data_IF_772870524754
#
_entry.id   IF_772870524754
#
_cell.length_a   1.000
_cell.length_b   1.000
_cell.length_c   1.000
_cell.angle_alpha   90.00
_cell.angle_beta   90.00
_cell.angle_gamma   90.00
#
_symmetry.space_group_name_H-M   'P 1'
#
loop_
_entity.id
_entity.type
_entity.pdbx_description
1 polymer ?
#
# COMPACT_ATOMS: atom_id res chain seq x y z
N UNK A 1 -12.56 15.83 0.99
CA UNK A 1 -11.55 16.43 1.67
C UNK A 1 -9.84 16.03 0.77
N UNK A 2 -9.28 16.56 0.90
CA UNK A 2 -7.93 16.59 -0.09
C UNK A 2 -6.42 17.02 0.85
N UNK A 3 -5.47 16.38 0.82
CA UNK A 3 -3.90 16.09 1.41
C UNK A 3 -3.67 16.84 0.38
N UNK A 4 -2.81 18.45 0.16
CA UNK A 4 -1.49 18.46 -0.30
C UNK A 4 -0.18 18.40 0.44
N UNK A 5 -0.38 19.19 1.48
CA UNK A 5 0.95 18.68 2.45
C UNK A 5 1.28 17.68 3.13
N UNK A 6 2.60 17.23 3.18
CA UNK A 6 3.34 16.31 3.17
C UNK A 6 3.20 15.97 4.36
N UNK A 7 3.02 16.29 5.82
CA UNK A 7 2.95 15.82 7.46
C UNK A 7 1.48 15.65 7.40
N UNK A 8 0.83 15.66 6.72
CA UNK A 8 -0.57 15.32 6.80
C UNK A 8 -1.13 13.91 6.05
N UNK A 9 0.05 13.74 5.33
CA UNK A 9 0.05 12.51 4.49
C UNK A 9 0.23 11.46 5.51
N UNK A 10 1.92 11.76 6.17
CA UNK A 10 2.54 11.30 6.60
C UNK A 10 1.49 10.62 8.19
N UNK A 11 1.11 11.62 8.79
CA UNK A 11 -0.26 11.90 9.65
C UNK A 11 -1.13 10.99 8.86
N UNK A 12 -2.08 10.84 8.31
CA UNK A 12 -2.89 10.02 7.82
C UNK A 12 -2.64 8.63 7.49
N UNK A 13 -1.19 8.44 7.14
CA UNK A 13 -0.67 6.82 6.86
C UNK A 13 -0.12 6.03 8.27
N UNK A 14 0.43 7.26 8.81
CA UNK A 14 0.54 6.70 10.60
C UNK A 14 -0.32 6.43 11.24
N UNK A 15 -1.58 7.34 11.24
CA UNK A 15 -2.63 7.12 12.04
C UNK A 15 -3.49 6.15 11.52
N UNK A 16 -3.39 5.73 10.31
CA UNK A 16 -4.57 4.76 9.21
C UNK A 16 -3.53 3.13 9.70
N UNK A 17 -2.19 3.21 9.72
CA UNK A 17 -1.31 1.95 10.08
C UNK A 17 -1.31 1.46 10.98
N UNK A 18 -1.43 2.83 12.47
CA UNK A 18 -1.42 2.48 13.68
C UNK A 18 -2.38 1.98 14.62
N UNK A 19 -3.98 2.60 13.94
CA UNK A 19 -4.95 1.86 14.55
C UNK A 19 -5.60 0.94 13.91
N UNK A 20 -5.09 0.55 12.83
CA UNK A 20 -4.68 -0.93 11.82
C UNK A 20 -4.39 -1.87 12.59
N UNK A 21 -3.22 -1.30 12.76
CA UNK A 21 -1.96 -2.65 13.32
C UNK A 21 -2.59 -2.73 15.06
N UNK A 22 -2.49 -1.81 15.81
CA UNK A 22 -2.86 -1.92 17.38
C UNK A 22 -4.40 -2.46 17.23
N UNK A 23 -5.58 -2.44 16.35
CA UNK A 23 -6.71 -2.68 16.30
C UNK A 23 -6.59 -4.45 15.38
N UNK A 24 -5.95 -4.60 15.04
CA UNK A 24 -5.82 -6.33 14.45
C UNK A 24 -5.22 -6.96 15.49
N UNK A 25 -4.02 -6.43 16.34
CA UNK A 25 -3.46 -7.33 17.41
C UNK A 25 -3.67 -7.42 18.29
N UNK A 26 -4.79 -6.50 19.21
CA UNK A 26 -5.99 -6.59 19.82
C UNK A 26 -6.98 -7.23 19.93
N UNK A 27 -7.48 -7.77 18.78
CA UNK A 27 -8.30 -8.48 17.98
C UNK A 27 -7.69 -10.08 17.74
N UNK A 28 -6.90 -10.01 17.77
CA UNK A 28 -5.81 -11.51 17.42
C UNK A 28 -5.39 -12.30 18.93
N UNK A 29 -5.38 -11.39 20.13
CA UNK A 29 -5.23 -11.75 21.43
C UNK A 29 -6.63 -12.74 22.02
N UNK A 30 -7.81 -12.49 21.26
CA UNK A 30 -8.63 -13.57 20.98
C UNK A 30 -9.00 -14.29 19.82
N UNK A 31 -8.87 -15.95 20.83
CA UNK A 31 -8.89 -16.70 19.93
C UNK A 31 -9.56 -16.97 18.86
N UNK A 32 -11.14 -16.84 19.22
CA UNK A 32 -11.93 -16.96 18.05
C UNK A 32 -12.40 -15.87 16.54
N UNK A 33 -11.31 -15.10 17.40
CA UNK A 33 -11.06 -13.39 16.49
C UNK A 33 -10.10 -13.73 15.95
N UNK A 34 -8.86 -14.56 16.13
CA UNK A 34 -7.69 -14.19 15.49
C UNK A 34 -7.95 -14.35 14.08
N UNK A 35 -8.59 -15.53 13.28
CA UNK A 35 -8.66 -15.21 11.98
C UNK A 35 -9.88 -14.24 10.90
N UNK A 36 -10.26 -13.64 11.74
CA UNK A 36 -11.16 -12.48 11.48
C UNK A 36 -10.09 -11.48 11.83
N UNK A 37 -9.27 -11.24 12.81
CA UNK A 37 -8.51 -9.94 12.78
C UNK A 37 -8.07 -9.55 11.52
N UNK A 38 -6.98 -11.00 11.03
CA UNK A 38 -6.23 -11.03 9.80
C UNK A 38 -6.94 -10.91 8.71
N UNK A 39 -7.81 -11.48 8.05
CA UNK A 39 -8.47 -11.12 6.90
C UNK A 39 -9.23 -9.25 7.33
N UNK A 40 -9.65 -8.74 8.33
CA UNK A 40 -9.55 -7.01 8.36
C UNK A 40 -8.15 -6.92 8.00
N UNK A 41 -7.18 -6.88 8.70
CA UNK A 41 -5.66 -6.41 7.94
C UNK A 41 -5.64 -6.51 6.29
N UNK A 42 -6.07 -7.68 5.93
CA UNK A 42 -5.59 -7.82 4.63
C UNK A 42 -6.64 -6.82 3.82
N UNK A 43 -8.01 -6.87 4.00
CA UNK A 43 -9.42 -6.04 3.48
C UNK A 43 -8.88 -4.55 3.56
N UNK A 44 -8.63 -3.93 5.03
CA UNK A 44 -8.59 -2.89 5.08
C UNK A 44 -7.65 -2.17 4.47
N UNK A 45 -5.85 -2.80 4.94
CA UNK A 45 -4.54 -2.17 4.23
C UNK A 45 -4.78 -1.54 2.14
N UNK A 46 -5.58 -2.69 1.58
CA UNK A 46 -5.90 -2.00 0.43
C UNK A 46 -6.87 -0.96 0.25
N UNK A 47 -7.70 -0.53 0.89
CA UNK A 47 -8.91 0.30 1.32
C UNK A 47 -8.20 1.56 1.61
N UNK A 48 -6.98 1.68 2.60
CA UNK A 48 -6.67 2.77 3.01
C UNK A 48 -5.79 3.19 1.57
N UNK A 49 -4.79 2.16 1.17
CA UNK A 49 -4.14 2.41 -0.16
C UNK A 49 -5.26 3.28 -1.27
N UNK A 50 -6.26 2.68 -1.57
CA UNK A 50 -7.13 3.31 -2.31
C UNK A 50 -7.57 5.01 -1.96
N UNK A 51 -7.93 5.03 -0.70
CA UNK A 51 -8.62 6.08 -0.13
C UNK A 51 -7.14 7.09 -0.18
N UNK A 52 -5.91 6.94 -0.08
CA UNK A 52 -4.78 7.38 -0.16
C UNK A 52 -4.56 8.22 -1.46
N UNK A 53 -4.74 7.10 -2.44
CA UNK A 53 -4.45 7.87 -3.79
C UNK A 53 -5.71 8.59 -4.44
N UNK A 54 -6.77 9.03 -3.66
CA UNK A 54 -8.22 9.82 -4.40
C UNK A 54 -7.86 10.96 -3.07
N UNK A 55 -7.61 10.98 -1.72
CA UNK A 55 -7.44 12.04 -0.65
C UNK A 55 -6.15 12.99 -1.38
N UNK A 56 -4.62 11.99 -1.72
CA UNK A 56 -3.58 12.95 -1.45
C UNK A 56 -3.30 13.83 -2.99
N UNK A 57 -2.97 14.19 -2.95
CA UNK A 57 -2.37 15.53 -4.00
C UNK A 57 -1.46 16.13 -3.93
N UNK A 58 -0.61 16.26 -5.23
CA UNK A 58 0.82 16.97 -5.31
C UNK A 58 0.16 18.78 -5.61
N UNK A 59 0.82 19.55 -4.95
CA UNK A 59 0.85 21.05 -4.79
C UNK A 59 0.27 21.30 -6.34
N UNK A 60 0.97 21.01 -7.25
CA UNK A 60 0.97 21.17 -9.07
C UNK A 60 -0.73 20.53 -9.50
N UNK A 61 -1.63 19.85 -8.67
CA UNK A 61 -2.79 19.03 -9.27
C UNK A 61 -3.63 20.16 -9.17
N UNK A 62 -4.54 19.93 -9.92
CA UNK A 62 -6.03 20.49 -9.26
C UNK A 62 -6.68 20.34 -8.68
N UNK A 63 -6.75 20.86 -7.50
CA UNK A 63 -7.46 20.41 -6.22
C UNK A 63 -9.58 20.18 -6.65
N UNK A 64 -9.64 20.43 -7.25
CA UNK A 64 -11.19 20.61 -7.30
C UNK A 64 -11.49 19.43 -8.49
N UNK A 65 -10.78 19.36 -9.67
CA UNK A 65 -11.08 17.99 -10.03
C UNK A 65 -10.89 16.33 -10.10
N UNK A 66 -12.14 15.78 -10.06
CA UNK A 66 -11.40 14.30 -9.85
C UNK A 66 -10.53 13.85 -10.21
N UNK A 67 -9.19 12.71 -9.43
CA UNK A 67 -8.55 12.11 -10.48
C UNK A 67 -8.68 10.99 -11.47
N UNK A 68 -7.97 11.01 -12.60
CA UNK A 68 -8.87 10.32 -12.92
C UNK A 68 -8.74 8.51 -12.59
N UNK A 69 -9.30 7.71 -12.89
CA UNK A 69 -9.24 6.16 -12.07
C UNK A 69 -8.00 5.43 -12.40
N UNK A 70 -7.36 5.84 -13.55
CA UNK A 70 -6.14 5.29 -13.46
C UNK A 70 -4.81 5.82 -12.48
N UNK A 71 -4.98 6.57 -12.29
CA UNK A 71 -3.48 7.80 -11.80
C UNK A 71 -4.24 7.20 -10.37
N UNK A 72 -2.65 6.65 -9.91
CA UNK A 72 -2.35 6.28 -8.78
C UNK A 72 -1.75 7.52 -7.77
N UNK A 73 -1.00 8.18 -8.46
CA UNK A 73 0.20 9.40 -8.03
C UNK A 73 0.08 10.50 -8.76
N UNK A 74 0.64 11.53 -8.59
CA UNK A 74 0.46 12.86 -8.86
C UNK A 74 2.36 13.13 -9.51
N UNK A 75 3.06 12.28 -9.18
CA UNK A 75 4.52 11.91 -10.20
C UNK A 75 4.60 10.67 -10.54
N UNK A 76 5.20 10.04 -11.88
CA UNK A 76 6.09 9.39 -12.06
C UNK A 76 7.01 8.74 -11.35
N UNK A 77 7.56 9.46 -10.92
CA UNK A 77 8.79 9.07 -9.73
C UNK A 77 8.07 8.25 -8.32
N UNK A 78 7.16 9.04 -7.79
CA UNK A 78 6.50 8.64 -6.59
C UNK A 78 5.69 7.22 -6.76
N UNK A 79 5.38 6.78 -7.99
CA UNK A 79 4.83 5.61 -8.72
C UNK A 79 5.40 4.47 -8.74
N UNK A 80 6.67 4.66 -9.20
CA UNK A 80 7.40 4.18 -9.74
C UNK A 80 7.95 3.37 -8.07
N UNK A 81 8.52 4.26 -7.26
CA UNK A 81 9.13 3.64 -5.97
C UNK A 81 7.89 3.23 -5.35
N UNK A 82 6.88 2.92 -5.21
CA UNK A 82 5.81 2.93 -4.20
C UNK A 82 5.54 1.04 -4.92
N UNK A 83 5.45 1.57 -6.32
CA UNK A 83 5.53 0.42 -6.31
C UNK A 83 6.77 -0.58 -6.54
N UNK A 84 7.79 -0.50 -6.67
CA UNK A 84 9.23 -1.21 -5.98
C UNK A 84 9.07 -1.74 -4.83
N UNK A 85 9.00 -0.26 -4.06
CA UNK A 85 8.81 -1.47 -2.63
C UNK A 85 7.48 -2.27 -2.15
N UNK A 86 6.60 -2.38 -3.12
CA UNK A 86 5.45 -3.54 -2.85
C UNK A 86 5.36 -4.56 -3.47
N UNK A 87 6.79 -4.04 -4.80
CA UNK A 87 7.40 -5.46 -5.37
C UNK A 87 8.71 -5.67 -4.36
N UNK A 88 9.36 -5.60 -3.79
CA UNK A 88 10.23 -5.78 -2.75
C UNK A 88 9.59 -6.61 -1.34
N UNK A 89 8.69 -6.30 -1.24
CA UNK A 89 7.77 -6.47 -0.31
C UNK A 89 7.16 -8.10 -0.33
N UNK A 90 6.41 -8.23 -1.30
CA UNK A 90 6.16 -9.68 -2.39
C UNK A 90 7.08 -10.46 -2.38
N UNK A 91 8.63 -9.97 -2.61
CA UNK A 91 9.61 -10.63 -2.69
C UNK A 91 10.29 -11.30 -1.30
N UNK A 92 10.56 -10.44 -0.59
CA UNK A 92 10.55 -10.45 1.09
C UNK A 92 9.70 -11.56 1.75
N UNK A 93 8.30 -10.98 1.28
CA UNK A 93 7.30 -12.18 2.06
C UNK A 93 7.62 -13.34 1.35
N UNK A 94 7.95 -13.88 0.53
CA UNK A 94 8.08 -14.81 -0.28
C UNK A 94 8.76 -15.69 0.55
N UNK A 95 10.56 -14.62 0.52
CA UNK A 95 11.61 -15.41 0.76
C UNK A 95 11.36 -16.40 2.59
N UNK A 96 10.79 -14.80 3.24
CA UNK A 96 10.71 -15.26 4.41
C UNK A 96 10.04 -16.62 4.49
N UNK A 97 8.92 -16.97 3.57
CA UNK A 97 8.01 -18.61 4.11
C UNK A 97 8.65 -19.58 3.76
N UNK A 98 9.54 -18.92 2.45
CA UNK A 98 10.82 -20.81 2.21
C UNK A 98 12.05 -20.69 2.82
N UNK A 99 12.53 -19.48 2.82
CA UNK A 99 13.67 -19.66 3.69
C UNK A 99 13.77 -19.49 5.00
N UNK A 100 12.59 -19.23 6.08
CA UNK A 100 12.34 -19.00 7.11
C UNK A 100 12.13 -20.63 7.52
N UNK A 101 11.89 -21.24 7.12
CA UNK A 101 11.06 -22.96 7.04
C UNK A 101 12.73 -23.96 7.09
N UNK A 102 13.44 -23.30 6.24
CA UNK A 102 14.87 -23.74 6.39
C UNK A 102 15.85 -23.76 7.38
N UNK A 103 15.63 -22.85 8.47
CA UNK A 103 16.62 -22.19 9.67
C UNK A 103 16.10 -22.06 10.71
N UNK A 104 14.68 -22.64 10.99
CA UNK A 104 14.17 -23.35 11.87
C UNK A 104 13.50 -21.21 12.47
N UNK A 105 12.98 -20.32 11.80
CA UNK A 105 12.16 -19.22 12.05
C UNK A 105 10.85 -19.39 11.60
N UNK A 106 10.14 -20.42 12.22
CA UNK A 106 8.88 -20.92 12.03
C UNK A 106 7.87 -19.75 12.92
N UNK A 107 8.73 -19.48 13.65
CA UNK A 107 7.33 -18.15 14.48
C UNK A 107 6.69 -16.89 13.43
N UNK A 108 7.48 -16.56 12.44
CA UNK A 108 7.34 -15.50 11.57
C UNK A 108 6.69 -15.86 10.30
N UNK A 109 6.40 -17.21 10.65
CA UNK A 109 5.34 -18.15 8.94
C UNK A 109 3.65 -17.72 9.23
N UNK A 110 3.41 -16.43 8.11
CA UNK A 110 1.47 -16.61 7.41
C UNK A 110 1.24 -17.73 7.32
N UNK A 111 1.64 -19.21 6.61
CA UNK A 111 0.78 -20.23 6.57
C UNK A 111 1.23 -20.95 7.75
N UNK A 112 1.57 -20.59 8.71
CA UNK A 112 1.64 -21.79 10.02
C UNK A 112 0.96 -20.56 10.74
N UNK A 113 0.47 -19.49 10.80
CA UNK A 113 -0.97 -18.44 11.59
C UNK A 113 -2.15 -18.57 11.46
N UNK A 114 -2.52 -17.60 11.64
CA UNK A 114 -4.19 -17.67 11.56
C UNK A 114 -4.54 -17.63 10.69
N UNK A 115 -5.06 -18.25 9.12
CA UNK A 115 -6.00 -17.73 8.50
C UNK A 115 -4.70 -19.14 7.31
N UNK A 116 -3.49 -18.93 7.74
CA UNK A 116 -2.82 -19.65 6.77
C UNK A 116 -1.94 -19.12 5.21
N UNK A 117 -2.07 -20.31 4.54
CA UNK A 117 -1.76 -20.05 3.43
C UNK A 117 -2.53 -19.08 2.11
N UNK A 118 -4.07 -19.34 2.76
CA UNK A 118 -5.01 -18.39 1.82
C UNK A 118 -4.72 -17.07 2.03
N UNK A 119 -4.71 -16.65 3.26
CA UNK A 119 -4.36 -15.28 3.71
C UNK A 119 -3.06 -14.89 3.20
N UNK A 120 -2.04 -15.72 2.59
CA UNK A 120 -0.82 -14.99 2.07
C UNK A 120 -1.52 -14.95 0.93
N UNK A 121 -1.71 -16.20 -0.07
CA UNK A 121 -1.70 -15.85 -1.52
C UNK A 121 -2.88 -14.50 -1.46
N UNK A 122 -3.70 -14.13 -0.50
CA UNK A 122 -4.39 -13.23 -1.08
C UNK A 122 -4.21 -11.72 -0.56
N UNK A 123 -2.91 -11.98 0.33
CA UNK A 123 -2.34 -10.44 0.55
C UNK A 123 -1.38 -10.39 -0.58
N UNK A 124 -0.11 -11.43 -0.99
CA UNK A 124 0.24 -11.16 -1.94
C UNK A 124 -0.48 -10.57 -3.69
N UNK A 125 -1.33 -10.97 -4.00
CA UNK A 125 -2.71 -10.52 -5.46
C UNK A 125 -2.82 -9.62 -5.13
N UNK A 126 -3.11 -8.94 -3.83
CA UNK A 126 -3.76 -7.71 -3.88
C UNK A 126 -2.35 -6.73 -3.68
N UNK A 127 -1.23 -7.09 -2.98
CA UNK A 127 0.05 -6.22 -3.30
C UNK A 127 0.60 -6.38 -4.73
N UNK A 128 0.64 -7.03 -5.26
CA UNK A 128 0.78 -7.53 -6.87
C UNK A 128 -0.24 -6.38 -7.71
N UNK A 129 -1.25 -6.71 -7.60
CA UNK A 129 -2.58 -5.89 -8.48
C UNK A 129 -1.78 -3.95 -7.82
N UNK A 130 -2.03 -4.01 -6.56
CA UNK A 130 -1.42 -2.40 -6.34
C UNK A 130 -0.45 -2.01 -7.26
N UNK A 131 0.91 -2.93 -6.84
CA UNK A 131 2.15 -2.30 -7.45
C UNK A 131 2.05 -2.41 -8.92
N UNK A 132 1.08 -3.19 -9.71
CA UNK A 132 0.80 -3.12 -11.12
C UNK A 132 0.01 -2.13 -10.98
N UNK A 133 -0.68 -1.63 -10.29
CA UNK A 133 -1.66 -0.06 -10.75
C UNK A 133 -0.33 1.36 -10.42
N UNK A 134 0.74 1.10 -9.78
CA UNK A 134 1.22 2.17 -9.34
C UNK A 134 2.00 2.30 -10.49
N UNK A 135 3.15 0.92 -11.13
CA UNK A 135 3.86 1.37 -12.56
C UNK A 135 2.73 1.62 -13.74
N UNK A 136 1.57 1.01 -13.91
CA UNK A 136 0.69 1.70 -15.05
C UNK A 136 0.57 2.84 -14.82
N UNK A 137 0.08 3.60 -13.64
CA UNK A 137 -0.02 4.90 -13.16
C UNK A 137 1.57 5.64 -13.61
N UNK A 138 2.47 5.54 -13.40
CA UNK A 138 3.55 5.96 -13.95
C UNK A 138 4.10 6.06 -15.06
N UNK A 139 3.91 4.86 -16.34
CA UNK A 139 4.29 4.96 -16.90
C UNK A 139 3.57 5.66 -17.85
N UNK A 140 2.40 5.58 -17.90
CA UNK A 140 1.17 6.50 -18.48
C UNK A 140 1.55 8.31 -18.36
N UNK A 141 1.62 8.20 -16.81
CA UNK A 141 2.05 9.86 -16.37
C UNK A 141 3.36 10.24 -17.14
N UNK A 142 4.51 9.46 -17.76
CA UNK A 142 5.64 9.66 -18.20
C UNK A 142 5.64 10.06 -19.70
N UNK A 143 4.26 9.31 -19.98
CA UNK A 143 3.97 9.55 -21.27
C UNK A 143 3.20 10.68 -21.94
N UNK A 144 2.10 11.10 -21.15
CA UNK A 144 1.25 12.04 -21.04
C UNK A 144 1.36 13.43 -20.88
N UNK A 145 2.89 13.52 -19.81
CA UNK A 145 3.29 14.51 -19.00
C UNK A 145 2.73 14.54 -17.10
N UNK A 146 3.60 14.69 -16.86
CA UNK A 146 3.16 15.30 -15.41
C UNK A 146 2.54 16.30 -15.09
N UNK A 147 1.72 16.86 -13.97
CA UNK A 147 1.06 18.33 -13.56
C UNK A 147 2.66 18.99 -12.86
N UNK A 148 3.34 18.54 -12.75
CA UNK A 148 4.50 18.67 -12.49
C UNK A 148 5.80 19.32 -13.40
N UNK A 149 5.75 18.57 -14.44
CA UNK A 149 6.14 18.92 -15.59
C UNK A 149 6.10 20.25 -16.58
N UNK A 150 4.91 20.65 -16.08
CA UNK A 150 4.45 22.15 -16.46
C UNK A 150 4.39 23.14 -15.45
N UNK A 151 5.24 22.97 -14.31
CA UNK A 151 5.40 23.77 -13.24
C UNK A 151 6.87 24.39 -14.09
N UNK A 152 7.38 25.59 -14.54
CA UNK A 152 8.49 26.03 -14.63
C UNK A 152 9.17 26.38 -13.45
N UNK A 153 10.29 25.99 -13.09
CA UNK A 153 11.59 26.15 -11.83
C UNK A 153 11.25 27.75 -11.74
N UNK A 154 10.57 28.76 -10.59
CA UNK A 154 10.13 29.40 -10.21
C UNK A 154 12.24 29.99 -9.64
N UNK A 155 13.02 30.00 -10.57
CA UNK A 155 14.13 31.14 -9.90
C UNK A 155 14.69 32.42 -9.15
#
# INVERSE_FOLDING_TARGET
>A
MRIVRNGYKFLFLFAAFVVLGIGTTLLGEVPSLAVAAVWIGVAVTPLVVVIATRVFRVPEEDIVSPRPLWRMTGRPTAGFVLGSVLALNIIATVWIEIYGRTIGASDYSTIDGPGGLPVLIVDLLVSAVIAVLYFRSSIRLNREGSPAAGAAPVG
#
